data_IF_368043101134
#
_entry.id   IF_368043101134
#
_cell.length_a   1.000
_cell.length_b   1.000
_cell.length_c   1.000
_cell.angle_alpha   90.00
_cell.angle_beta   90.00
_cell.angle_gamma   90.00
#
_symmetry.space_group_name_H-M   'P 1'
#
loop_
_entity.id
_entity.type
_entity.pdbx_description
1 polymer ?
#
# COMPACT_ATOMS: atom_id res chain seq x y z
N UNK A 1 -15.28 7.23 -0.22
CA UNK A 1 -14.06 6.85 0.88
C UNK A 1 -13.97 7.26 1.83
N UNK A 2 -13.33 6.04 2.86
CA UNK A 2 -13.67 6.65 4.11
C UNK A 2 -12.54 6.66 4.90
N UNK A 3 -12.10 7.68 6.21
CA UNK A 3 -11.00 7.98 6.54
C UNK A 3 -10.09 6.44 6.84
N UNK A 4 -11.05 5.67 7.40
CA UNK A 4 -10.18 4.08 7.45
C UNK A 4 -9.26 3.85 6.28
N UNK A 5 -10.35 4.02 5.29
CA UNK A 5 -9.64 3.56 4.07
C UNK A 5 -8.43 4.10 3.67
N UNK A 6 -8.49 5.89 4.05
CA UNK A 6 -7.10 6.71 3.72
C UNK A 6 -6.54 6.51 4.67
N UNK A 7 -6.14 5.77 5.41
CA UNK A 7 -5.51 5.20 6.88
C UNK A 7 -4.54 4.40 6.42
N UNK A 8 -5.03 3.41 5.79
CA UNK A 8 -4.60 1.86 5.15
C UNK A 8 -4.06 2.55 3.54
N UNK A 9 -3.96 3.04 3.26
CA UNK A 9 -3.77 3.79 2.04
C UNK A 9 -2.18 4.49 2.30
N UNK A 10 -2.57 5.29 3.05
CA UNK A 10 -1.23 5.84 3.80
C UNK A 10 -0.24 5.44 4.06
N UNK A 11 -0.01 4.11 5.21
CA UNK A 11 0.45 3.08 5.43
C UNK A 11 1.12 2.51 4.47
N UNK A 12 0.30 2.05 3.46
CA UNK A 12 1.16 1.00 2.33
C UNK A 12 2.16 1.70 1.58
N UNK A 13 1.81 3.20 1.34
CA UNK A 13 2.32 4.41 0.98
C UNK A 13 3.46 4.09 1.24
N UNK A 14 3.68 4.46 2.61
CA UNK A 14 4.78 4.40 3.50
C UNK A 14 5.75 3.41 3.65
N UNK A 15 5.04 2.24 3.47
CA UNK A 15 5.98 0.78 3.57
C UNK A 15 6.55 0.93 1.47
N UNK A 16 5.68 1.32 0.69
CA UNK A 16 6.57 0.84 -0.62
C UNK A 16 7.89 2.22 -0.54
N UNK A 17 6.93 3.43 0.03
CA UNK A 17 8.56 4.69 0.20
C UNK A 17 9.63 3.81 0.58
N UNK A 18 9.63 3.26 2.21
CA UNK A 18 10.97 2.87 2.70
C UNK A 18 11.83 1.48 1.67
N UNK A 19 10.90 0.58 1.45
CA UNK A 19 11.32 -0.16 1.07
C UNK A 19 11.83 -0.33 -0.54
N UNK A 20 11.26 0.54 -1.58
CA UNK A 20 11.87 0.77 -2.77
C UNK A 20 12.25 2.24 -3.00
N UNK A 21 11.89 2.94 -1.60
CA UNK A 21 12.90 4.01 -2.51
C UNK A 21 12.05 5.42 -2.97
N UNK A 22 10.90 4.99 -3.12
CA UNK A 22 10.12 5.73 -4.00
C UNK A 22 9.24 6.84 -3.39
N UNK A 23 9.18 7.83 -4.37
CA UNK A 23 8.05 9.29 -3.82
C UNK A 23 6.90 9.11 -3.70
N UNK A 24 6.16 9.86 -3.04
CA UNK A 24 4.99 9.98 -2.77
C UNK A 24 3.91 9.23 -3.76
N UNK A 25 4.33 10.12 -4.56
CA UNK A 25 3.32 9.88 -6.23
C UNK A 25 3.61 8.47 -6.63
N UNK A 26 4.69 8.02 -6.55
CA UNK A 26 5.07 7.06 -7.17
C UNK A 26 4.32 5.58 -6.61
N UNK A 27 4.60 5.64 -5.15
CA UNK A 27 3.95 4.77 -4.42
C UNK A 27 2.62 4.72 -4.38
N UNK A 28 2.01 5.72 -4.28
CA UNK A 28 0.49 5.45 -4.66
C UNK A 28 0.15 5.02 -6.12
N UNK A 29 1.17 5.66 -6.89
CA UNK A 29 0.29 5.63 -8.48
C UNK A 29 0.41 3.56 -8.39
N UNK A 30 1.75 3.15 -7.99
CA UNK A 30 1.69 1.59 -8.07
C UNK A 30 0.69 0.67 -6.99
N UNK A 31 0.07 1.30 -6.25
CA UNK A 31 -1.41 0.95 -5.99
C UNK A 31 -2.82 1.58 -6.67
N UNK A 32 -2.77 2.14 -7.52
CA UNK A 32 -3.69 2.39 -8.08
C UNK A 32 -3.67 1.40 -9.38
N UNK A 33 -1.89 1.12 -9.88
CA UNK A 33 -2.18 0.68 -11.61
C UNK A 33 -2.26 -1.07 -11.04
N UNK A 34 -1.74 -1.78 -9.34
CA UNK A 34 -2.10 -3.20 -9.17
C UNK A 34 -3.58 -3.05 -8.94
N UNK A 35 -4.06 -2.10 -8.17
CA UNK A 35 -5.54 -2.13 -8.31
C UNK A 35 -6.38 -2.21 -9.69
N UNK A 36 -5.97 -1.35 -11.13
CA UNK A 36 -6.55 -1.51 -11.96
C UNK A 36 -6.51 -2.98 -12.64
N UNK A 37 -4.88 -3.58 -12.67
CA UNK A 37 -4.75 -4.35 -13.23
C UNK A 37 -5.31 -6.19 -12.25
N UNK A 38 -5.41 -5.93 -10.93
CA UNK A 38 -5.95 -6.91 -10.51
C UNK A 38 -7.69 -6.99 -10.40
N UNK A 39 -7.89 -6.05 -10.70
CA UNK A 39 -9.80 -5.25 -10.09
C UNK A 39 -10.22 -6.20 -9.27
N UNK A 40 -9.38 -4.90 -7.97
CA UNK A 40 -9.27 -4.97 -6.44
C UNK A 40 -9.14 -3.60 -6.14
N UNK A 41 -10.06 -3.18 -5.21
CA UNK A 41 -9.87 -2.01 -4.68
C UNK A 41 -8.50 -1.21 -3.94
N UNK A 42 -8.20 0.09 -4.38
CA UNK A 42 -7.11 0.13 -3.59
C UNK A 42 -6.92 -0.42 -1.94
N UNK A 43 -8.14 -0.33 -1.81
CA UNK A 43 -7.86 -0.84 0.31
C UNK A 43 -7.85 -1.96 0.43
N UNK A 44 -7.92 -2.86 -0.67
CA UNK A 44 -7.53 -4.15 -0.87
C UNK A 44 -5.79 -4.50 -1.41
N UNK A 45 -5.26 -4.00 -2.10
CA UNK A 45 -4.26 -3.52 -2.30
C UNK A 45 -3.40 -3.36 -1.15
N UNK A 46 -3.84 -2.49 -0.86
CA UNK A 46 -2.84 -1.50 0.32
C UNK A 46 -2.50 -2.50 1.40
N UNK A 47 -4.04 -2.86 1.54
CA UNK A 47 -3.90 -4.02 3.11
C UNK A 47 -2.75 -5.11 2.63
N UNK A 48 -3.16 -6.07 1.49
CA UNK A 48 -1.87 -6.76 1.08
C UNK A 48 -0.87 -6.61 1.07
N UNK A 49 -0.30 -5.43 0.93
CA UNK A 49 0.97 -4.55 1.22
C UNK A 49 0.97 -4.93 2.65
N UNK A 50 0.43 -3.98 3.47
CA UNK A 50 0.72 -4.22 4.81
C UNK A 50 0.43 -5.82 5.38
N UNK A 51 0.14 -6.71 4.81
CA UNK A 51 0.12 -7.64 5.48
C UNK A 51 1.57 -8.69 5.13
N UNK A 52 2.17 -8.34 3.46
CA UNK A 52 3.44 -8.83 3.45
C UNK A 52 4.47 -8.12 4.17
N UNK A 53 4.28 -6.91 4.19
CA UNK A 53 5.52 -6.29 5.10
C UNK A 53 5.86 -6.72 6.23
N UNK A 54 4.45 -6.98 7.16
CA UNK A 54 4.51 -7.62 8.54
C UNK A 54 4.90 -8.78 8.31
N UNK A 55 4.73 -9.68 7.96
CA UNK A 55 5.34 -11.31 7.36
C UNK A 55 6.77 -11.34 7.22
N UNK A 56 7.21 -10.00 6.57
CA UNK A 56 8.33 -9.96 6.19
C UNK A 56 9.56 -9.76 7.42
N UNK A 57 8.73 -8.76 8.48
CA UNK A 57 8.83 -7.69 9.59
C UNK A 57 8.46 -8.32 10.65
N UNK A 58 8.24 -9.51 11.36
CA UNK A 58 7.25 -10.44 12.58
C UNK A 58 7.77 -8.94 13.30
N UNK A 59 9.01 -8.45 13.86
CA UNK A 59 9.57 -8.11 15.25
C UNK A 59 8.75 -7.01 15.64
N UNK A 60 7.66 -6.22 14.78
CA UNK A 60 6.88 -5.22 15.27
C UNK A 60 6.22 -4.73 16.20
#
# INVERSE_FOLDING_TARGET
ETLETRKIIERAKGILMDTYGLREQEAYRRIQVQSMNTRKSMREIAEAIIIAHTLQNPTQ
#
